data_IF_674790130884
#
_entry.id   IF_674790130884
#
_cell.length_a   1.000
_cell.length_b   1.000
_cell.length_c   1.000
_cell.angle_alpha   90.00
_cell.angle_beta   90.00
_cell.angle_gamma   90.00
#
_symmetry.space_group_name_H-M   'P 1'
#
loop_
_entity.id
_entity.type
_entity.pdbx_description
1 polymer ?
#
# COMPACT_ATOMS: atom_id res chain seq x y z
N UNK A 1 -5.17 16.08 -1.03
CA UNK A 1 -4.23 15.02 -1.21
C UNK A 1 -3.87 14.51 0.18
N UNK A 2 -3.40 13.16 0.69
CA UNK A 2 -4.32 12.73 2.08
C UNK A 2 -2.26 12.56 2.53
N UNK A 3 -1.76 13.10 3.30
CA UNK A 3 -0.70 11.43 4.14
C UNK A 3 -0.79 10.68 5.33
N UNK A 4 -0.63 9.74 5.12
CA UNK A 4 -0.28 8.62 5.52
C UNK A 4 0.95 8.02 6.14
N UNK A 5 1.45 7.22 7.31
CA UNK A 5 2.38 7.63 7.90
C UNK A 5 2.24 5.94 8.26
N UNK A 6 3.24 4.96 7.85
CA UNK A 6 3.45 3.59 7.98
C UNK A 6 3.79 3.44 9.70
N UNK A 7 2.75 2.76 9.99
CA UNK A 7 3.53 2.60 11.75
C UNK A 7 3.57 1.12 12.10
N UNK A 8 4.53 1.00 12.52
CA UNK A 8 5.41 -0.47 12.44
C UNK A 8 5.34 -0.93 14.49
N UNK A 9 4.83 -1.68 14.93
CA UNK A 9 5.21 -2.39 16.31
C UNK A 9 4.21 -1.15 17.56
N UNK A 10 3.45 -0.55 16.41
CA UNK A 10 2.62 0.53 17.12
C UNK A 10 3.24 1.90 17.61
N UNK A 11 4.45 2.13 16.98
CA UNK A 11 5.21 3.35 16.63
C UNK A 11 5.52 3.88 15.90
N UNK A 12 5.32 4.90 15.03
CA UNK A 12 5.21 5.63 13.60
C UNK A 12 6.41 5.60 12.83
N UNK A 13 6.68 5.07 11.97
CA UNK A 13 7.86 4.84 11.26
C UNK A 13 8.08 6.36 10.88
N UNK A 14 9.13 6.61 9.98
CA UNK A 14 9.99 7.31 9.24
C UNK A 14 9.62 7.32 7.65
N UNK A 15 8.09 6.16 7.06
CA UNK A 15 7.67 6.03 5.79
C UNK A 15 6.60 6.61 5.85
N UNK A 16 6.53 7.90 4.58
CA UNK A 16 5.14 8.34 4.97
C UNK A 16 4.88 8.10 3.09
N UNK A 17 3.48 8.00 2.95
CA UNK A 17 2.98 7.59 1.97
C UNK A 17 2.04 8.72 1.37
N UNK A 18 1.52 9.21 0.10
CA UNK A 18 0.34 10.04 -0.14
C UNK A 18 -0.21 9.46 -0.90
N UNK A 19 -1.56 9.88 -0.94
CA UNK A 19 -2.66 9.19 -1.94
C UNK A 19 -3.99 10.19 -1.61
N UNK A 20 -4.68 10.29 -2.46
CA UNK A 20 -6.45 10.57 -2.07
C UNK A 20 -7.26 9.32 -1.45
N UNK A 21 -7.13 8.13 -1.63
CA UNK A 21 -7.27 7.03 -0.56
C UNK A 21 -6.23 6.29 0.02
N UNK A 22 -6.82 5.77 1.44
CA UNK A 22 -6.27 5.50 2.07
C UNK A 22 -5.56 4.01 1.22
N UNK A 23 -6.12 3.24 0.62
CA UNK A 23 -6.15 1.91 -0.63
C UNK A 23 -4.83 2.27 -1.11
N UNK A 24 -5.13 3.69 -2.08
CA UNK A 24 -3.70 4.06 -2.80
C UNK A 24 -2.31 3.94 -1.94
N UNK A 25 -2.45 4.65 -0.72
CA UNK A 25 -1.45 4.07 0.11
C UNK A 25 -0.65 2.84 0.52
N UNK A 26 -1.58 2.13 0.42
CA UNK A 26 -1.24 1.11 0.87
C UNK A 26 -0.48 0.62 -0.19
N UNK A 27 -1.41 0.56 -1.32
CA UNK A 27 -0.41 -0.06 -3.09
C UNK A 27 0.74 0.27 -2.47
N UNK A 28 1.25 1.39 -2.12
CA UNK A 28 2.44 1.76 -2.62
C UNK A 28 3.22 1.22 -1.39
N UNK A 29 2.81 0.99 -0.28
CA UNK A 29 3.46 0.77 0.67
C UNK A 29 3.77 -0.96 0.35
N UNK A 30 2.82 -2.43 -0.22
CA UNK A 30 2.74 -2.82 -0.68
C UNK A 30 4.26 -3.24 -1.97
N UNK A 31 3.83 -2.22 -3.09
CA UNK A 31 4.94 -2.01 -3.70
C UNK A 31 6.81 -2.46 -3.05
N UNK A 32 6.49 -1.59 -2.25
CA UNK A 32 7.92 -1.26 -1.81
C UNK A 32 8.27 -2.56 -1.02
N UNK A 33 7.66 -3.78 -0.73
CA UNK A 33 7.54 -4.61 0.43
C UNK A 33 6.96 -5.03 1.20
N UNK A 34 6.33 -3.90 1.73
CA UNK A 34 5.66 -4.74 3.16
C UNK A 34 4.41 -5.20 2.89
N UNK A 35 4.16 -6.03 4.19
CA UNK A 35 2.99 -7.14 4.00
C UNK A 35 2.03 -6.80 4.89
N UNK A 36 2.05 -6.40 6.20
CA UNK A 36 1.79 -6.09 6.86
C UNK A 36 1.59 -4.46 7.22
N UNK A 37 0.47 -4.01 6.84
CA UNK A 37 0.52 -2.42 6.62
C UNK A 37 -0.40 -1.64 7.38
N UNK A 38 0.03 -1.36 8.44
CA UNK A 38 -0.97 -0.31 9.19
C UNK A 38 -0.51 1.36 8.83
N UNK A 39 -1.29 1.62 8.39
CA UNK A 39 -1.38 3.29 8.16
C UNK A 39 -2.07 4.25 8.60
N UNK A 40 -1.60 4.94 9.40
CA UNK A 40 -2.42 6.64 10.42
C UNK A 40 -2.28 7.77 9.28
N UNK A 41 -3.57 7.85 9.52
CA UNK A 41 -3.72 8.83 8.50
C UNK A 41 -3.50 10.39 9.30
N UNK A 42 -2.81 11.32 9.20
CA UNK A 42 -2.24 12.57 9.13
C UNK A 42 -3.34 13.35 9.63
N UNK A 43 -3.61 14.24 10.41
CA UNK A 43 -5.02 14.88 10.92
C UNK A 43 -6.15 14.58 11.57
N UNK A 44 -6.22 12.84 11.58
CA UNK A 44 -7.03 12.27 11.86
C UNK A 44 -6.67 11.52 13.34
N UNK A 45 -7.61 10.66 13.93
CA UNK A 45 -7.31 9.68 14.59
C UNK A 45 -7.42 7.97 13.94
N UNK A 46 -7.47 7.52 12.70
CA UNK A 46 -8.04 6.85 12.19
C UNK A 46 -6.45 5.89 11.49
N UNK A 47 -6.28 4.67 11.86
CA UNK A 47 -5.45 3.75 11.39
C UNK A 47 -6.30 2.67 10.15
N UNK A 48 -5.84 2.71 9.79
CA UNK A 48 -6.23 1.57 8.41
C UNK A 48 -5.17 0.46 8.14
N UNK A 49 -5.82 -0.57 8.66
CA UNK A 49 -4.95 -1.74 8.51
C UNK A 49 -5.55 -2.40 7.16
N UNK A 50 -4.25 -3.03 6.80
CA UNK A 50 -4.13 -3.32 5.08
C UNK A 50 -2.93 -4.73 5.37
N UNK A 51 -3.34 -5.38 4.45
CA UNK A 51 -2.36 -6.76 4.11
C UNK A 51 -2.21 -6.28 3.06
N UNK A 52 -0.85 -6.16 2.33
CA UNK A 52 -0.12 -6.19 1.42
C UNK A 52 0.53 -7.52 0.77
N UNK A 53 0.16 -7.55 -0.72
CA UNK A 53 1.35 -8.93 -1.08
C UNK A 53 1.78 -8.33 -2.69
N UNK A 54 2.98 -9.14 -2.87
CA UNK A 54 3.52 -8.87 -4.50
C UNK A 54 3.45 -10.23 -5.48
N UNK A 55 2.27 -9.87 -6.68
CA UNK A 55 2.25 -10.89 -6.71
C UNK A 55 2.34 -11.34 -8.39
N UNK A 56 3.23 -11.87 -8.96
CA UNK A 56 3.54 -12.01 -10.53
C UNK A 56 2.49 -12.31 -11.18
N UNK A 57 2.50 -11.33 -12.27
CA UNK A 57 1.15 -11.53 -13.20
C UNK A 57 1.73 -11.29 -14.87
N UNK A 58 1.34 -11.83 -15.60
CA UNK A 58 1.38 -11.43 -17.10
C UNK A 58 1.42 -10.47 -17.33
N UNK A 59 1.93 -10.20 -18.17
CA UNK A 59 1.68 -8.77 -19.01
C UNK A 59 0.36 -8.83 -20.33
N UNK A 60 -0.39 -7.62 -19.82
CA UNK A 60 -2.02 -7.70 -20.59
C UNK A 60 -1.60 -7.71 -21.88
N UNK A 61 -2.29 -8.60 -23.20
CA UNK A 61 -2.38 -8.35 -24.27
C UNK A 61 -1.82 -7.36 -25.46
N UNK A 62 -1.93 -5.95 -24.81
CA UNK A 62 -1.61 -4.88 -25.67
C UNK A 62 -0.51 -4.38 -24.67
N UNK A 63 0.36 -5.34 -24.11
CA UNK A 63 1.88 -4.90 -23.72
C UNK A 63 2.41 -4.35 -25.07
N UNK A 64 3.65 -2.97 -24.86
CA UNK A 64 4.58 -2.68 -26.01
C UNK A 64 5.88 -3.32 -25.90
N UNK A 65 6.64 -3.57 -26.66
CA UNK A 65 7.38 -4.74 -27.08
C UNK A 65 8.74 -4.40 -25.59
N UNK A 66 8.79 -3.20 -25.39
CA UNK A 66 10.23 -3.22 -24.12
C UNK A 66 9.58 -3.67 -22.39
N UNK A 67 7.91 -4.03 -22.44
CA UNK A 67 7.56 -4.50 -20.95
C UNK A 67 7.93 -6.13 -21.38
N UNK A 68 8.31 -6.68 -20.12
CA UNK A 68 8.87 -8.27 -19.96
C UNK A 68 7.49 -9.01 -19.55
N UNK A 69 6.77 -9.83 -19.82
CA UNK A 69 6.05 -10.72 -20.14
C UNK A 69 5.75 -10.97 -18.72
N UNK A 70 6.78 -11.14 -17.84
CA UNK A 70 5.61 -11.10 -16.45
C UNK A 70 6.14 -9.69 -15.84
N UNK A 71 5.32 -9.23 -14.79
CA UNK A 71 5.54 -7.96 -13.85
C UNK A 71 5.10 -8.40 -12.46
N UNK A 72 5.80 -7.46 -11.74
CA UNK A 72 5.06 -7.37 -10.40
C UNK A 72 4.51 -7.04 -10.04
N UNK A 73 3.29 -7.34 -9.79
CA UNK A 73 1.94 -6.21 -8.81
C UNK A 73 1.48 -6.59 -7.54
N UNK A 74 1.23 -5.28 -6.89
CA UNK A 74 1.28 -4.94 -5.52
C UNK A 74 -0.35 -5.37 -5.58
N UNK A 75 -0.84 -6.36 -4.46
CA UNK A 75 -2.48 -6.40 -4.51
C UNK A 75 -2.60 -6.15 -2.74
N UNK A 76 -3.53 -5.34 -2.58
CA UNK A 76 -4.04 -4.77 -0.71
C UNK A 76 -4.75 -5.09 -0.49
N UNK A 77 -5.39 -6.07 0.72
CA UNK A 77 -6.70 -6.32 1.21
C UNK A 77 -7.08 -5.44 2.16
N UNK A 78 -7.95 -4.59 2.75
CA UNK A 78 -8.57 -4.15 3.52
C UNK A 78 -8.46 -5.25 4.53
N UNK A 79 -8.19 -5.18 5.66
CA UNK A 79 -8.74 -5.90 7.45
C UNK A 79 -9.21 -5.21 8.21
N UNK A 80 -9.49 -4.06 8.37
CA UNK A 80 -9.90 -2.83 8.78
C UNK A 80 -9.87 -2.03 8.89
N UNK A 81 -9.99 -1.01 9.85
CA UNK A 81 -9.94 0.51 10.65
C UNK A 81 -10.03 0.03 12.04
N UNK A 82 -8.77 1.37 12.91
CA UNK A 82 -8.84 1.63 14.30
C UNK A 82 -8.78 2.69 14.43
N UNK A 83 -9.46 3.25 15.57
CA UNK A 83 -9.29 4.31 16.30
C UNK A 83 -8.54 4.86 17.22
N UNK A 84 -7.95 5.79 17.16
CA UNK A 84 -6.73 6.19 18.27
C UNK A 84 -7.86 6.71 19.47
#
# INVERSE_FOLDING_TARGET
MRYFVLQENNRDTSHVFTGRQPRQAALKAATRGFTSITLRERGTKKLHLFEGKRVKTSAPSNAPDWMPAEIWRAQVRKKGIRHL
#
